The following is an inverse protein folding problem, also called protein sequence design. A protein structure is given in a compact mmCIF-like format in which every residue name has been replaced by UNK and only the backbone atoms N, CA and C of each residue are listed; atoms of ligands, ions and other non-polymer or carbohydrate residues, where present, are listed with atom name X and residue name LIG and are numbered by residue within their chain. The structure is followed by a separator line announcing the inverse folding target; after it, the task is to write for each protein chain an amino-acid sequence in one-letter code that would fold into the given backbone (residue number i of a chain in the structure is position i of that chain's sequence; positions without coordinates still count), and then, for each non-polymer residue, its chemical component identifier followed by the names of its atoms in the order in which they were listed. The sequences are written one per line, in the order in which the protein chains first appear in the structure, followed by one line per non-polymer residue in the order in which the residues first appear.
data_IF_300728368628
#
_entry.id   IF_300728368628
#
_cell.length_a   1.000
_cell.length_b   1.000
_cell.length_c   1.000
_cell.angle_alpha   90.00
_cell.angle_beta   90.00
_cell.angle_gamma   90.00
#
_symmetry.space_group_name_H-M   'P 1'
#
loop_
_entity.id
_entity.type
_entity.pdbx_description
1 polymer ?
#
# COMPACT_ATOMS: atom_id res chain seq x y z
N UNK A 1 -8.32 17.77 -3.92
CA UNK A 1 -8.23 16.61 -3.91
C UNK A 1 -8.27 16.13 -2.29
N UNK A 2 -8.71 15.27 -1.87
CA UNK A 2 -8.83 14.62 -0.44
C UNK A 2 -7.29 14.58 0.09
N UNK A 3 -7.20 14.88 1.12
CA UNK A 3 -6.10 14.36 1.73
C UNK A 3 -6.02 13.19 2.37
N UNK A 4 -4.42 12.68 1.94
CA UNK A 4 -4.14 11.06 2.94
C UNK A 4 -3.39 11.02 3.83
N UNK A 5 -3.46 11.40 4.81
CA UNK A 5 -2.52 11.13 5.97
C UNK A 5 -2.33 9.97 5.93
N UNK A 6 -0.55 9.76 6.74
CA UNK A 6 -0.23 8.12 7.36
C UNK A 6 -0.72 7.73 8.74
N UNK A 7 -1.23 7.09 8.95
CA UNK A 7 -1.49 6.38 10.56
C UNK A 7 -1.19 5.16 11.26
N UNK A 8 -0.47 4.50 9.88
CA UNK A 8 0.12 3.12 10.34
C UNK A 8 1.89 2.95 8.93
N UNK A 9 2.73 2.49 9.50
CA UNK A 9 3.80 2.43 8.49
C UNK A 9 3.98 0.75 8.63
N UNK A 10 4.53 -0.08 7.76
CA UNK A 10 4.81 -1.17 7.43
C UNK A 10 4.16 -2.04 8.55
N UNK A 11 2.83 -2.54 8.11
CA UNK A 11 2.22 -3.54 8.97
C UNK A 11 2.55 -4.93 8.60
N UNK A 12 3.06 -5.30 9.80
CA UNK A 12 3.76 -6.75 9.13
C UNK A 12 2.83 -8.13 9.46
N UNK A 13 1.41 -7.53 9.72
CA UNK A 13 0.35 -8.69 9.30
C UNK A 13 0.16 -8.63 7.65
N UNK A 14 0.45 -7.80 6.51
CA UNK A 14 -0.30 -7.71 5.26
C UNK A 14 1.18 -7.64 4.79
N UNK A 15 1.19 -8.02 3.49
CA UNK A 15 2.12 -8.25 2.14
C UNK A 15 3.52 -7.22 2.65
N UNK A 16 4.38 -7.14 1.99
CA UNK A 16 6.40 -7.02 2.93
C UNK A 16 5.90 -5.24 3.04
N UNK A 17 5.59 -4.46 1.88
CA UNK A 17 5.21 -3.34 2.72
C UNK A 17 3.66 -2.60 2.46
N UNK A 18 3.47 -2.40 3.73
CA UNK A 18 2.11 -2.29 3.48
C UNK A 18 1.49 -1.13 4.83
N UNK A 19 1.00 0.63 4.15
CA UNK A 19 0.85 1.40 4.95
C UNK A 19 -0.66 1.86 4.91
N UNK A 20 -0.78 2.09 6.05
CA UNK A 20 -2.32 2.62 6.37
C UNK A 20 -2.62 4.23 6.67
N UNK A 21 -3.59 4.56 6.04
CA UNK A 21 -3.49 5.90 5.50
C UNK A 21 -5.06 6.51 5.47
N UNK A 22 -5.27 7.78 6.79
CA UNK A 22 -6.61 8.04 6.77
C UNK A 22 -7.22 9.11 5.49
N UNK A 23 -8.07 9.47 5.12
CA UNK A 23 -8.39 10.12 3.68
C UNK A 23 -9.45 10.97 3.99
N UNK A 24 -9.19 12.04 4.48
CA UNK A 24 -10.44 12.67 5.22
C UNK A 24 -10.22 13.90 6.03
N UNK A 25 -10.74 15.17 5.79
CA UNK A 25 -10.72 15.96 6.48
C UNK A 25 -11.37 16.27 7.77
N UNK A 26 -12.51 15.58 8.15
CA UNK A 26 -13.52 15.06 9.21
C UNK A 26 -14.13 14.13 9.60
N UNK A 27 -14.76 14.12 10.68
CA UNK A 27 -14.99 12.63 10.84
C UNK A 27 -15.51 11.15 9.72
N UNK A 28 -16.37 11.71 9.22
CA UNK A 28 -16.51 10.98 7.82
C UNK A 28 -15.49 10.53 6.71
N UNK A 29 -14.36 10.69 7.16
CA UNK A 29 -12.78 9.96 6.61
C UNK A 29 -12.78 8.67 6.20
N UNK A 30 -12.45 8.25 5.26
CA UNK A 30 -12.23 6.60 5.17
C UNK A 30 -10.57 6.23 5.06
N UNK A 31 -10.50 4.69 5.65
CA UNK A 31 -9.13 4.21 5.68
C UNK A 31 -9.00 3.61 4.69
N UNK A 32 -7.59 3.60 4.48
CA UNK A 32 -7.04 2.78 2.68
C UNK A 32 -6.18 2.44 3.67
N UNK A 33 -5.58 1.22 3.14
CA UNK A 33 -4.81 0.58 3.11
C UNK A 33 -3.85 0.15 1.88
N UNK A 34 -2.94 0.58 1.46
CA UNK A 34 -2.29 0.67 0.57
C UNK A 34 -0.84 -0.56 0.72
N UNK A 35 -0.78 -1.35 -0.20
CA UNK A 35 0.25 -2.63 -0.32
C UNK A 35 0.99 -2.65 -1.54
N UNK A 36 2.47 -2.35 -1.50
CA UNK A 36 3.23 -2.81 -2.41
C UNK A 36 3.74 -3.94 -2.10
N UNK A 37 3.54 -4.64 -3.30
CA UNK A 37 4.15 -6.32 -3.59
C UNK A 37 5.54 -6.59 -4.10
N UNK A 38 6.33 -4.96 -3.28
CA UNK A 38 7.76 -5.36 -3.60
C UNK A 38 8.87 -4.57 -2.57
N UNK A 39 9.00 -5.46 -1.94
CA UNK A 39 10.18 -5.31 -1.46
C UNK A 39 11.58 -5.06 -2.24
N UNK A 40 12.87 -4.30 -1.80
CA UNK A 40 13.65 -4.16 -2.28
C UNK A 40 14.49 -5.65 -1.89
N UNK A 41 14.61 -6.32 -1.87
CA UNK A 41 15.38 -7.93 -1.09
C UNK A 41 16.51 -7.20 -1.39
N UNK A 42 17.13 -6.34 -2.83
CA UNK A 42 18.44 -7.08 -3.09
C UNK A 42 18.94 -5.67 -2.32
N UNK A 43 18.74 -4.28 -2.42
CA UNK A 43 18.98 -3.07 -1.75
C UNK A 43 19.00 -3.53 -0.47
N UNK A 44 18.12 -4.56 0.00
CA UNK A 44 18.34 -4.37 1.97
C UNK A 44 19.13 -4.94 2.27
N UNK A 45 19.72 -6.66 1.12
CA UNK A 45 20.93 -6.90 1.75
C UNK A 45 21.74 -6.47 1.43
N UNK A 46 22.30 -5.61 0.38
CA UNK A 46 23.17 -4.67 0.18
C UNK A 46 23.45 -3.33 0.92
N UNK A 47 22.37 -2.85 1.53
CA UNK A 47 22.68 -2.33 2.99
C UNK A 47 23.17 -2.93 4.13
N UNK A 48 22.28 -3.96 4.20
CA UNK A 48 22.62 -4.50 5.63
C UNK A 48 24.27 -5.24 5.44
N UNK A 49 24.23 -5.63 4.78
CA UNK A 49 26.01 -6.50 4.26
C UNK A 49 26.23 -6.20 3.46
N UNK A 50 27.01 -4.97 2.63
CA UNK A 50 27.70 -5.00 1.63
C UNK A 50 27.73 -5.51 0.46
N UNK A 51 26.91 -6.70 0.57
CA UNK A 51 27.03 -7.61 -0.69
C UNK A 51 25.55 -7.40 -2.02
N UNK A 52 25.96 -7.14 -3.00
CA UNK A 52 25.11 -6.55 -4.25
C UNK A 52 25.15 -8.23 -4.42
N UNK A 53 23.77 -8.82 -4.28
CA UNK A 53 23.39 -10.48 -5.18
C UNK A 53 22.53 -9.86 -6.46
N UNK A 54 22.72 -10.50 -7.09
CA UNK A 54 22.08 -10.41 -8.67
C UNK A 54 20.98 -11.15 -8.31
N UNK A 55 19.94 -10.54 -8.02
CA UNK A 55 18.27 -11.17 -7.84
C UNK A 55 18.15 -10.92 -9.11
N UNK A 56 17.27 -11.93 -9.62
CA UNK A 56 16.66 -11.85 -10.86
C UNK A 56 15.11 -11.13 -10.87
N UNK A 57 14.65 -9.91 -10.64
CA UNK A 57 13.37 -9.21 -10.58
C UNK A 57 12.42 -9.62 -11.18
N UNK A 58 12.19 -10.04 -11.90
CA UNK A 58 11.50 -10.67 -13.02
C UNK A 58 10.32 -11.56 -12.71
N UNK A 59 10.20 -12.15 -11.68
CA UNK A 59 8.96 -12.77 -11.29
C UNK A 59 8.15 -12.05 -9.64
N UNK A 60 8.93 -10.89 -9.19
CA UNK A 60 8.05 -9.96 -8.23
C UNK A 60 6.81 -8.94 -8.69
N UNK A 61 5.65 -8.92 -8.55
CA UNK A 61 4.16 -8.56 -8.66
C UNK A 61 4.40 -6.92 -9.22
N UNK A 62 4.50 -6.49 -9.68
CA UNK A 62 4.57 -4.79 -10.29
C UNK A 62 3.42 -4.44 -9.72
N UNK A 63 2.68 -4.39 -9.06
CA UNK A 63 1.66 -3.34 -8.85
C UNK A 63 1.52 -3.17 -7.27
N UNK A 64 1.31 -1.76 -7.02
CA UNK A 64 0.22 -1.66 -6.22
C UNK A 64 -1.11 -1.96 -5.86
N UNK A 65 -1.83 -2.49 -4.79
CA UNK A 65 -2.71 -2.22 -4.26
C UNK A 65 -3.71 -1.91 -3.33
N UNK A 66 -4.94 -0.90 -3.94
CA UNK A 66 -5.15 -0.08 -2.42
C UNK A 66 -6.98 -0.99 -2.27
N UNK A 67 -6.67 -1.21 -0.65
CA UNK A 67 -8.10 -1.24 -0.15
C UNK A 67 -8.87 -0.84 0.78
N UNK A 68 -10.04 -0.95 1.00
CA UNK A 68 -10.60 0.09 2.15
C UNK A 68 -10.35 -0.81 3.16
N UNK A 69 -10.42 -0.18 4.17
CA UNK A 69 -10.22 -0.19 5.66
C UNK A 69 -11.14 0.26 6.92
N UNK A 70 -11.06 -0.33 7.59
CA UNK A 70 -11.57 0.20 9.03
C UNK A 70 -10.36 0.93 10.29
N UNK A 71 -10.32 1.34 10.51
CA UNK A 71 -10.02 2.21 11.44
C UNK A 71 -8.19 1.62 12.07
N UNK A 72 -8.53 0.30 12.57
CA UNK A 72 -7.84 -0.86 13.28
C UNK A 72 -7.11 -1.27 12.06
N UNK A 73 -7.09 -0.86 10.65
CA UNK A 73 -6.61 -1.72 9.65
C UNK A 73 -6.79 -2.82 9.09
N UNK A 74 -8.08 -3.09 9.39
CA UNK A 74 -8.81 -4.29 8.57
C UNK A 74 -8.76 -4.33 7.51
N UNK A 75 -9.10 -4.24 6.66
CA UNK A 75 -9.33 -4.43 5.30
C UNK A 75 -11.27 -5.17 5.31
N UNK A 76 -11.70 -3.74 4.46
CA UNK A 76 -13.18 -4.28 4.32
C UNK A 76 -13.39 -4.67 2.54
N UNK A 77 -13.88 -5.88 2.99
CA UNK A 77 -14.73 -6.26 1.55
C UNK A 77 -15.42 -4.86 1.36
N UNK A 78 -15.00 -4.41 -0.28
CA UNK A 78 -15.47 -3.23 -1.14
C UNK A 78 -16.64 -3.87 -1.96
N UNK A 79 -16.46 -4.58 -2.48
CA UNK A 79 -17.68 -5.46 -3.47
C UNK A 79 -18.77 -6.58 -3.02
N UNK A 80 -18.24 -6.78 -1.52
CA UNK A 80 -19.50 -8.04 -1.11
C UNK A 80 -19.52 -8.95 -1.19
N UNK A 81 -18.69 -9.48 -1.79
CA UNK A 81 -18.65 -10.87 -2.89
C UNK A 81 -17.96 -11.35 -1.48
N UNK A 82 -18.37 -13.10 -0.74
CA UNK A 82 -17.56 -13.61 -0.14
C UNK A 82 -16.65 -14.71 -0.95
N UNK A 83 -16.83 -14.92 -2.30
CA UNK A 83 -16.31 -15.27 -2.99
C UNK A 83 -15.14 -14.90 -4.23
N UNK A 84 -14.62 -13.98 -3.91
CA UNK A 84 -13.66 -13.60 -4.52
C UNK A 84 -12.25 -12.68 -4.08
N UNK A 85 -12.78 -12.99 -2.41
CA UNK A 85 -11.76 -12.93 -1.62
C UNK A 85 -11.69 -11.36 -1.02
N UNK A 86 -10.59 -10.83 -0.54
CA UNK A 86 -10.71 -8.65 -0.77
C UNK A 86 -10.29 -8.56 -1.61
N UNK A 87 -11.27 -7.73 -2.56
CA UNK A 87 -10.91 -7.07 -3.84
C UNK A 87 -10.42 -5.73 -3.81
N UNK A 88 -9.13 -5.51 -4.07
CA UNK A 88 -9.00 -3.99 -4.37
C UNK A 88 -9.76 -2.79 -4.68
N UNK A 89 -9.93 -2.08 -4.02
CA UNK A 89 -10.31 -0.69 -4.65
C UNK A 89 -9.64 -0.07 -5.97
N UNK A 90 -8.76 -0.05 -6.14
CA UNK A 90 -7.52 0.18 -6.90
C UNK A 90 -6.35 -0.54 -7.17
N UNK A 91 -6.14 -1.76 -8.30
CA UNK A 91 -4.63 -2.08 -8.62
C UNK A 91 -4.24 -0.54 -9.53
N UNK A 92 -3.07 -0.68 -9.26
CA UNK A 92 -1.83 0.09 -9.65
C UNK A 92 -0.78 -0.68 -10.68
N UNK A 93 -1.13 -1.07 -11.91
CA UNK A 93 0.28 -1.46 -12.35
C UNK A 93 1.71 -1.00 -12.23
N UNK A 94 2.66 -1.28 -12.57
CA UNK A 94 4.12 -0.82 -12.31
C UNK A 94 4.61 0.65 -11.33
N UNK A 95 3.73 0.29 -10.16
CA UNK A 95 3.67 1.13 -9.16
C UNK A 95 4.59 0.33 -8.23
N UNK A 96 5.47 1.25 -7.86
CA UNK A 96 5.88 1.38 -6.69
C UNK A 96 6.87 2.25 -5.61
N UNK A 97 5.53 3.36 -5.18
CA UNK A 97 5.49 4.41 -4.23
C UNK A 97 3.73 4.23 -3.88
N UNK A 98 3.90 4.74 -3.01
CA UNK A 98 2.50 4.90 -2.16
C UNK A 98 2.02 5.94 -2.61
N UNK A 99 2.41 7.37 -3.06
CA UNK A 99 1.85 8.63 -3.27
C UNK A 99 0.71 8.38 -4.65
N UNK A 100 1.71 7.67 -5.56
CA UNK A 100 1.50 7.18 -6.95
C UNK A 100 0.14 6.42 -6.58
N UNK A 101 0.05 5.75 -5.86
CA UNK A 101 -1.43 4.58 -5.44
C UNK A 101 -2.03 5.37 -4.81
N UNK A 102 -1.68 5.77 -3.88
CA UNK A 102 -3.08 7.30 -3.81
C UNK A 102 -3.51 7.77 -4.68
N UNK A 103 -2.91 8.59 -5.48
CA UNK A 103 -3.24 9.04 -6.17
C UNK A 103 -4.02 9.14 -7.35
N UNK A 104 -3.86 7.29 -7.95
CA UNK A 104 -4.88 6.41 -8.43
C UNK A 104 -5.83 6.41 -7.59
N UNK A 105 -6.02 6.20 -6.32
CA UNK A 105 -7.53 6.15 -5.77
C UNK A 105 -8.00 7.44 -5.54
N UNK A 106 -7.51 8.72 -6.06
CA UNK A 106 -7.75 10.16 -6.00
C UNK A 106 -7.73 10.91 -4.76
N UNK A 107 -6.46 10.53 -4.31
CA UNK A 107 -6.17 11.07 -2.93
C UNK A 107 -4.87 11.49 -3.14
N UNK A 108 -4.40 12.94 -2.23
CA UNK A 108 -3.19 13.17 -2.20
C UNK A 108 -2.23 12.85 -0.74
N UNK A 109 -1.23 12.37 -1.02
CA UNK A 109 -0.51 12.07 -0.13
C UNK A 109 0.23 13.42 0.62
N UNK A 110 0.04 13.20 2.35
CA UNK A 110 0.34 14.63 3.03
C UNK A 110 1.40 14.33 3.33
N UNK A 111 2.72 14.94 2.59
CA UNK A 111 4.16 14.79 2.84
C UNK A 111 4.36 15.22 4.22
N UNK A 112 3.76 15.67 5.26
CA UNK A 112 4.01 15.68 6.45
C UNK A 112 4.34 14.21 7.44
N UNK A 113 5.42 13.60 7.00
CA UNK A 113 6.17 12.81 8.30
C UNK A 113 7.28 12.64 7.50
#
# INVERSE_FOLDING_TARGET
MTTATLVGQGLSRYCPTTNHYYCGDGPDGIFLLVTIARYDVAGSIETLTGIKLPINVVQLPTHADVFLSDADANVLDADGDPANGMTPLVRVPDCDDFATALAAAGYELDEAH
#
